data_IF_395855367457
#
_entry.id   IF_395855367457
#
_cell.length_a   1.000
_cell.length_b   1.000
_cell.length_c   1.000
_cell.angle_alpha   90.00
_cell.angle_beta   90.00
_cell.angle_gamma   90.00
#
_symmetry.space_group_name_H-M   'P 1'
#
loop_
_entity.id
_entity.type
_entity.pdbx_description
1 polymer ?
#
# COMPACT_ATOMS: atom_id res chain seq x y z
N UNK A 1 37.06 19.04 -66.18
CA UNK A 1 36.87 19.39 -67.93
C UNK A 1 35.25 19.37 -67.47
N UNK A 2 35.30 20.75 -67.34
CA UNK A 2 34.18 21.67 -68.19
C UNK A 2 32.61 21.50 -68.49
N UNK A 3 31.47 21.98 -68.71
CA UNK A 3 31.48 23.73 -68.24
C UNK A 3 30.21 23.48 -67.95
N UNK A 4 29.86 24.36 -67.48
CA UNK A 4 29.38 25.83 -67.09
C UNK A 4 28.26 26.02 -67.77
N UNK A 5 27.65 26.83 -67.50
CA UNK A 5 27.00 28.15 -67.45
C UNK A 5 25.51 28.05 -68.44
N UNK A 6 24.18 28.62 -67.83
CA UNK A 6 24.05 29.83 -68.28
C UNK A 6 21.94 29.53 -67.36
N UNK A 7 22.28 31.04 -66.65
CA UNK A 7 21.20 31.92 -66.70
C UNK A 7 19.96 32.47 -66.83
N UNK A 8 19.56 32.89 -65.79
CA UNK A 8 18.24 33.98 -66.04
C UNK A 8 16.79 33.28 -65.85
N UNK A 9 15.41 34.09 -65.28
CA UNK A 9 15.39 35.37 -64.96
C UNK A 9 14.24 35.41 -65.17
N UNK A 10 13.37 35.95 -64.57
CA UNK A 10 11.95 36.94 -64.85
C UNK A 10 11.02 36.90 -63.91
N UNK A 11 11.27 37.81 -63.02
CA UNK A 11 10.08 38.30 -61.95
C UNK A 11 8.66 37.98 -63.09
N UNK A 12 7.40 37.78 -62.30
CA UNK A 12 6.20 39.09 -62.21
C UNK A 12 5.09 38.51 -61.06
N UNK A 13 4.86 39.26 -60.49
CA UNK A 13 3.49 39.86 -59.83
C UNK A 13 2.59 38.13 -59.73
N UNK A 14 2.67 38.70 -58.37
CA UNK A 14 0.92 38.27 -57.95
C UNK A 14 -0.15 38.72 -58.27
N UNK A 15 -1.13 38.07 -57.99
CA UNK A 15 -2.05 38.58 -57.72
C UNK A 15 -3.22 38.39 -56.73
N UNK A 16 -3.61 39.29 -55.20
CA UNK A 16 -4.43 38.69 -54.42
C UNK A 16 -5.59 38.55 -54.82
N UNK A 17 -6.18 37.68 -54.03
CA UNK A 17 -7.78 37.05 -54.69
C UNK A 17 -8.17 37.03 -53.19
N UNK A 18 -9.28 36.96 -52.65
CA UNK A 18 -9.97 37.28 -51.28
C UNK A 18 -11.06 36.22 -51.54
N UNK A 19 -11.37 35.38 -50.71
CA UNK A 19 -12.52 34.99 -50.05
C UNK A 19 -13.27 33.75 -49.86
N UNK A 20 -13.22 33.16 -48.66
CA UNK A 20 -14.47 32.57 -48.37
C UNK A 20 -14.86 30.98 -49.19
N UNK A 21 -14.54 29.73 -48.63
CA UNK A 21 -15.72 28.81 -48.10
C UNK A 21 -15.18 28.20 -47.26
N UNK A 22 -16.37 28.17 -46.10
CA UNK A 22 -15.83 27.26 -45.10
C UNK A 22 -16.52 26.22 -45.20
N UNK A 23 -15.40 25.14 -44.82
CA UNK A 23 -15.49 23.46 -45.39
C UNK A 23 -15.51 22.83 -43.75
N UNK A 24 -16.46 22.80 -42.49
CA UNK A 24 -16.46 22.45 -41.78
C UNK A 24 -16.14 20.76 -42.30
N UNK A 25 -15.43 20.46 -41.28
CA UNK A 25 -14.55 18.98 -41.27
C UNK A 25 -14.27 18.71 -40.08
N UNK A 26 -15.47 18.18 -39.71
CA UNK A 26 -15.80 17.73 -38.61
C UNK A 26 -15.52 16.13 -38.26
N UNK A 27 -13.55 16.08 -38.16
CA UNK A 27 -13.47 15.00 -37.71
C UNK A 27 -13.36 14.79 -36.27
N UNK A 28 -14.27 13.88 -35.97
CA UNK A 28 -14.50 13.09 -34.91
C UNK A 28 -13.29 12.44 -34.33
N UNK A 29 -12.14 13.19 -33.44
CA UNK A 29 -11.23 12.56 -33.21
C UNK A 29 -11.73 11.71 -31.82
N UNK A 30 -11.74 10.26 -32.19
CA UNK A 30 -12.06 9.70 -30.89
C UNK A 30 -10.84 9.57 -30.09
N UNK A 31 -10.55 10.02 -29.16
CA UNK A 31 -9.47 10.33 -28.02
C UNK A 31 -10.01 8.76 -27.44
N UNK A 32 -9.06 7.54 -27.89
CA UNK A 32 -9.04 6.80 -26.94
C UNK A 32 -7.89 7.12 -25.50
N UNK A 33 -8.93 7.64 -24.93
CA UNK A 33 -8.26 7.88 -23.52
C UNK A 33 -7.31 6.18 -22.37
N UNK A 34 -6.45 6.23 -22.43
CA UNK A 34 -5.62 4.52 -21.95
C UNK A 34 -6.44 5.18 -20.39
N UNK A 35 -7.32 3.75 -20.19
CA UNK A 35 -7.79 3.26 -18.83
C UNK A 35 -6.84 3.32 -18.10
N UNK A 36 -6.08 4.05 -17.16
CA UNK A 36 -4.96 3.46 -16.05
C UNK A 36 -5.68 2.87 -15.63
N UNK A 37 -5.78 1.62 -15.49
CA UNK A 37 -5.72 0.63 -14.41
C UNK A 37 -4.95 0.69 -13.20
N UNK A 38 -5.06 1.89 -12.79
CA UNK A 38 -4.88 1.73 -10.91
C UNK A 38 -5.02 0.25 -10.37
N UNK A 39 -4.17 -0.41 -10.39
CA UNK A 39 -4.04 -1.78 -9.40
C UNK A 39 -3.44 -0.89 -8.68
N UNK A 40 -4.63 -0.65 -7.59
CA UNK A 40 -4.27 -0.21 -6.23
C UNK A 40 -4.07 -1.12 -5.14
N UNK A 41 -3.15 -1.79 -5.72
CA UNK A 41 -2.38 -3.14 -4.22
C UNK A 41 -1.42 -2.66 -2.91
N UNK A 42 -2.06 -2.13 -2.21
CA UNK A 42 -1.41 -1.40 -1.14
C UNK A 42 -0.07 -2.33 -0.49
N UNK A 43 1.14 -2.46 -2.12
CA UNK A 43 1.77 -2.93 -1.65
C UNK A 43 3.17 -2.15 -0.93
N UNK A 44 3.72 -2.30 0.66
CA UNK A 44 4.53 -1.23 0.84
C UNK A 44 5.58 -1.13 0.39
N UNK A 45 6.62 -0.94 -0.05
CA UNK A 45 8.05 -1.33 -0.92
C UNK A 45 8.89 -0.57 0.39
N UNK A 46 9.53 -2.27 1.09
CA UNK A 46 10.51 -1.61 1.95
C UNK A 46 11.94 -1.89 1.14
N UNK A 47 12.97 -0.82 0.84
CA UNK A 47 14.41 -0.58 0.50
C UNK A 47 14.96 -0.65 1.75
N UNK A 48 15.69 -1.77 1.50
CA UNK A 48 16.98 -1.72 2.42
C UNK A 48 18.40 -1.21 2.03
N UNK A 49 18.37 -0.21 2.47
CA UNK A 49 19.74 0.99 2.41
C UNK A 49 20.97 -0.08 2.93
N UNK A 50 22.23 0.21 2.25
CA UNK A 50 23.50 -0.65 2.37
C UNK A 50 23.67 0.15 3.82
N UNK A 51 24.16 -0.55 4.96
CA UNK A 51 24.82 0.05 6.04
C UNK A 51 25.63 -1.64 6.24
N UNK A 52 26.87 -1.30 6.11
CA UNK A 52 28.04 -2.23 6.01
C UNK A 52 27.77 -3.44 6.05
N UNK A 53 28.76 -4.11 5.73
CA UNK A 53 29.21 -5.78 5.66
C UNK A 53 28.80 -6.20 6.95
N UNK A 54 27.57 -6.03 7.63
CA UNK A 54 27.69 -7.09 8.86
C UNK A 54 25.95 -7.27 8.32
N UNK A 55 25.43 -8.60 9.43
CA UNK A 55 24.10 -8.83 9.75
C UNK A 55 23.36 -7.81 10.02
N UNK A 56 22.82 -7.35 9.10
CA UNK A 56 21.64 -6.50 8.87
C UNK A 56 19.83 -6.80 9.83
N UNK A 57 19.77 -6.63 10.69
CA UNK A 57 18.81 -6.64 11.13
C UNK A 57 17.73 -5.69 11.37
N UNK A 58 16.90 -5.45 10.78
CA UNK A 58 15.35 -4.88 10.99
C UNK A 58 14.53 -5.23 10.85
N UNK A 59 13.23 -4.39 11.82
CA UNK A 59 11.90 -4.60 11.63
C UNK A 59 11.04 -4.11 10.89
N UNK A 60 9.89 -4.63 10.37
CA UNK A 60 8.75 -4.31 9.80
C UNK A 60 7.43 -4.57 10.08
N UNK A 61 6.25 -3.69 9.97
CA UNK A 61 5.08 -4.33 10.52
C UNK A 61 4.20 -4.46 8.91
N UNK A 62 3.74 -5.64 8.79
CA UNK A 62 2.99 -6.18 7.60
C UNK A 62 1.53 -6.49 8.29
N UNK A 63 0.54 -5.77 7.27
CA UNK A 63 -0.59 -5.27 7.68
C UNK A 63 -1.43 -7.48 7.07
N UNK A 64 -2.65 -7.82 8.13
CA UNK A 64 -3.06 -8.80 7.87
C UNK A 64 -3.41 -8.89 6.14
N UNK A 65 -3.02 -10.03 5.09
CA UNK A 65 -4.01 -10.25 4.27
C UNK A 65 -2.87 -9.17 3.23
N UNK A 66 -1.81 -8.36 3.46
CA UNK A 66 -1.47 -7.20 2.98
C UNK A 66 0.04 -8.09 2.64
N UNK A 67 0.79 -7.32 1.37
CA UNK A 67 1.81 -8.14 0.99
C UNK A 67 2.90 -6.90 1.14
N UNK A 68 4.07 -6.77 1.03
CA UNK A 68 5.34 -6.19 0.95
C UNK A 68 6.34 -6.64 0.01
N UNK A 69 7.22 -5.31 -0.49
CA UNK A 69 8.12 -5.87 -1.05
C UNK A 69 9.51 -5.11 -0.79
N UNK A 70 10.35 -6.24 -0.50
CA UNK A 70 11.49 -6.66 0.36
C UNK A 70 13.02 -6.49 -1.22
N UNK A 71 13.38 -5.03 -1.00
CA UNK A 71 14.65 -4.85 -1.96
C UNK A 71 15.73 -4.73 -1.57
N UNK A 72 16.71 -5.82 -2.03
CA UNK A 72 17.52 -6.62 -1.02
C UNK A 72 19.24 -5.72 -1.93
N UNK A 73 19.90 -5.17 -1.12
CA UNK A 73 21.05 -4.30 -1.31
C UNK A 73 21.90 -5.41 -2.44
N UNK A 74 21.72 -6.40 -2.04
CA UNK A 74 22.55 -7.93 -2.48
C UNK A 74 22.19 -8.82 -2.74
N UNK A 75 22.68 -10.02 -4.08
CA UNK A 75 21.38 -10.56 -4.48
C UNK A 75 21.78 -11.88 -3.35
N UNK A 76 20.61 -12.22 -2.97
CA UNK A 76 20.00 -13.68 -2.24
C UNK A 76 19.83 -14.41 -3.19
N UNK A 77 20.33 -15.88 -2.42
CA UNK A 77 20.22 -17.20 -3.36
C UNK A 77 18.97 -17.63 -2.28
N UNK A 78 18.66 -17.59 -1.43
CA UNK A 78 18.09 -18.31 -0.06
C UNK A 78 17.34 -17.27 0.63
N UNK A 79 15.86 -17.51 0.85
CA UNK A 79 15.37 -16.78 2.38
C UNK A 79 14.51 -18.09 2.79
N UNK A 80 14.80 -18.01 4.30
CA UNK A 80 14.04 -18.90 5.27
C UNK A 80 13.14 -17.96 6.26
N UNK A 81 11.90 -18.30 5.98
CA UNK A 81 10.42 -18.04 7.10
C UNK A 81 10.82 -18.58 8.60
N UNK A 82 10.64 -18.29 9.44
CA UNK A 82 10.88 -18.97 10.61
C UNK A 82 9.44 -19.69 10.93
N UNK A 83 8.26 -19.11 10.64
CA UNK A 83 6.85 -19.31 11.10
C UNK A 83 6.31 -19.28 9.26
N UNK A 84 6.24 -19.86 8.43
CA UNK A 84 5.02 -19.96 6.94
C UNK A 84 3.78 -19.45 7.34
N UNK A 85 3.61 -20.05 8.77
CA UNK A 85 2.25 -19.95 9.12
C UNK A 85 1.43 -18.23 9.28
N UNK A 86 2.46 -17.34 9.46
CA UNK A 86 2.00 -16.33 10.03
C UNK A 86 2.47 -15.40 8.89
N UNK A 87 3.62 -15.79 8.00
CA UNK A 87 4.13 -14.66 6.83
C UNK A 87 4.58 -16.03 5.66
N UNK A 88 4.05 -15.78 4.64
CA UNK A 88 5.08 -16.85 3.03
C UNK A 88 5.77 -15.79 2.59
N UNK A 89 6.67 -15.79 1.78
CA UNK A 89 7.94 -15.56 1.15
C UNK A 89 8.05 -15.83 -0.23
N UNK A 90 7.73 -14.90 -1.26
CA UNK A 90 7.58 -15.45 -2.32
C UNK A 90 8.73 -14.66 -3.40
N UNK A 91 9.94 -15.22 -3.54
CA UNK A 91 10.98 -14.98 -4.21
C UNK A 91 10.75 -14.92 -5.81
N UNK A 92 10.53 -13.06 -6.30
CA UNK A 92 10.63 -13.09 -7.78
C UNK A 92 12.21 -12.98 -8.10
N UNK A 93 12.63 -12.49 -7.66
CA UNK A 93 14.12 -11.74 -8.25
C UNK A 93 15.75 -12.19 -6.96
N UNK A 94 16.42 -12.22 -7.16
CA UNK A 94 17.49 -12.55 -6.29
C UNK A 94 17.60 -11.55 -5.45
N UNK A 95 17.09 -10.30 -6.10
CA UNK A 95 17.32 -8.76 -5.09
C UNK A 95 15.57 -8.52 -4.84
N UNK A 96 14.43 -9.42 -5.20
CA UNK A 96 13.60 -9.02 -4.80
C UNK A 96 12.26 -9.98 -4.32
N UNK A 97 12.19 -9.84 -3.20
CA UNK A 97 10.88 -10.96 -2.31
C UNK A 97 9.61 -10.05 -2.02
N UNK A 98 8.66 -11.23 -2.17
CA UNK A 98 7.42 -10.35 -1.70
C UNK A 98 6.87 -11.49 -0.37
N UNK A 99 6.67 -10.82 0.31
CA UNK A 99 6.19 -10.88 2.07
C UNK A 99 4.80 -11.43 2.57
N UNK A 100 4.07 -11.98 2.55
CA UNK A 100 2.78 -11.81 2.82
C UNK A 100 2.36 -12.27 4.25
N UNK A 101 1.28 -11.25 4.78
CA UNK A 101 0.85 -11.39 6.18
C UNK A 101 -0.31 -12.53 6.12
N UNK A 102 -0.33 -13.88 6.35
CA UNK A 102 -1.34 -15.04 6.27
C UNK A 102 -1.87 -14.98 7.72
N UNK A 103 -1.11 -14.84 8.95
CA UNK A 103 -1.38 -14.84 10.45
C UNK A 103 -1.26 -13.75 10.92
N UNK A 104 -1.99 -13.01 12.01
CA UNK A 104 -1.46 -12.33 13.17
C UNK A 104 -0.27 -12.68 14.17
N UNK A 105 0.96 -12.58 14.20
CA UNK A 105 1.83 -13.02 15.02
C UNK A 105 3.22 -12.19 14.71
N UNK A 106 4.55 -12.64 15.14
CA UNK A 106 5.66 -12.32 14.92
C UNK A 106 6.68 -13.61 14.31
N UNK A 107 7.31 -13.10 13.82
CA UNK A 107 8.01 -14.04 12.73
C UNK A 107 9.59 -13.38 12.18
N UNK A 108 10.36 -14.15 11.37
CA UNK A 108 11.74 -13.47 11.14
C UNK A 108 12.03 -14.35 9.68
N UNK A 109 12.44 -13.53 8.98
CA UNK A 109 13.00 -13.62 7.84
C UNK A 109 14.32 -13.60 7.50
N UNK A 110 15.05 -14.78 6.87
CA UNK A 110 16.16 -14.69 7.11
C UNK A 110 16.91 -14.45 5.49
N UNK A 111 17.83 -14.09 4.79
CA UNK A 111 18.16 -13.92 3.54
C UNK A 111 19.71 -14.17 3.29
N UNK A 112 19.70 -15.14 2.85
CA UNK A 112 21.23 -15.47 2.38
C UNK A 112 22.16 -15.46 1.38
N UNK A 113 23.31 -15.07 0.96
CA UNK A 113 23.81 -14.94 -0.15
C UNK A 113 24.33 -16.35 -0.50
N UNK A 114 25.04 -16.06 -2.03
CA UNK A 114 25.55 -17.44 -2.89
C UNK A 114 26.62 -18.04 -1.97
N UNK A 115 27.54 -17.33 -0.71
CA UNK A 115 28.24 -18.42 -0.04
C UNK A 115 27.47 -18.65 0.76
N UNK A 116 26.25 -18.67 1.66
CA UNK A 116 25.52 -19.29 2.44
C UNK A 116 25.75 -17.99 3.77
N UNK A 117 26.34 -16.81 3.61
CA UNK A 117 26.13 -16.00 4.85
C UNK A 117 24.83 -15.10 4.86
N UNK A 118 24.95 -15.01 5.87
CA UNK A 118 23.17 -14.16 6.16
C UNK A 118 23.26 -12.57 5.71
N UNK A 119 22.83 -12.26 4.93
CA UNK A 119 22.87 -10.85 4.54
C UNK A 119 21.88 -9.69 5.15
N UNK A 120 20.84 -10.58 5.86
CA UNK A 120 19.42 -10.01 6.06
C UNK A 120 18.67 -10.87 7.26
N UNK A 121 18.36 -9.77 8.52
CA UNK A 121 17.37 -10.73 9.36
C UNK A 121 16.46 -9.66 9.80
N UNK A 122 15.26 -9.94 8.88
CA UNK A 122 13.78 -9.55 8.79
C UNK A 122 13.45 -9.56 9.91
N UNK A 123 12.78 -9.17 11.05
CA UNK A 123 11.96 -9.33 12.16
C UNK A 123 10.05 -8.76 11.41
N UNK A 124 9.15 -9.61 11.22
CA UNK A 124 8.05 -9.37 10.90
C UNK A 124 7.07 -9.63 12.04
N UNK A 125 6.44 -8.12 12.11
CA UNK A 125 5.09 -8.08 12.69
C UNK A 125 4.20 -7.89 12.21
N UNK A 126 3.27 -9.17 11.72
CA UNK A 126 1.84 -9.18 11.13
C UNK A 126 0.88 -8.34 11.95
N UNK A 127 0.27 -7.30 11.50
CA UNK A 127 -1.29 -6.75 12.74
C UNK A 127 -1.97 -5.73 11.59
N UNK A 128 -3.36 -6.58 12.12
CA UNK A 128 -4.12 -6.16 11.62
C UNK A 128 -4.77 -4.73 11.38
N UNK A 129 -5.05 -3.96 10.20
CA UNK A 129 -4.76 -2.57 10.04
C UNK A 129 -6.55 -2.18 10.76
N UNK A 130 -6.34 -1.55 11.57
CA UNK A 130 -7.47 -0.55 12.39
C UNK A 130 -7.93 0.41 12.33
N UNK A 131 -7.66 1.10 11.02
CA UNK A 131 -7.91 2.50 10.95
C UNK A 131 -9.01 2.83 10.30
N UNK A 132 -9.37 2.05 9.77
CA UNK A 132 -11.39 2.25 8.95
C UNK A 132 -12.05 1.96 10.68
N UNK A 133 -11.91 1.07 11.07
CA UNK A 133 -12.28 0.88 12.76
C UNK A 133 -12.69 2.04 13.49
N UNK A 134 -11.48 2.49 13.49
CA UNK A 134 -11.28 3.61 13.95
C UNK A 134 -12.45 4.67 13.72
N UNK A 135 -12.31 5.08 12.09
CA UNK A 135 -12.87 5.81 11.96
C UNK A 135 -14.47 5.99 12.18
N UNK A 136 -14.65 4.99 11.71
CA UNK A 136 -16.04 4.56 11.78
C UNK A 136 -16.70 4.47 13.49
N UNK A 137 -16.06 4.23 14.25
CA UNK A 137 -16.16 4.48 15.47
C UNK A 137 -16.50 5.94 15.73
N UNK A 138 -15.09 6.82 15.75
CA UNK A 138 -15.63 8.26 15.83
C UNK A 138 -16.71 8.84 14.66
N UNK A 139 -16.89 8.02 13.54
CA UNK A 139 -18.13 8.59 12.75
C UNK A 139 -19.77 7.89 13.59
N UNK A 140 -19.47 6.91 14.36
CA UNK A 140 -20.89 6.49 14.80
C UNK A 140 -21.31 7.06 16.05
N UNK A 141 -19.83 7.20 17.02
CA UNK A 141 -20.03 7.92 18.23
C UNK A 141 -18.91 9.10 18.73
N UNK A 142 -19.96 10.28 17.80
CA UNK A 142 -18.72 11.26 17.90
C UNK A 142 -18.39 12.03 19.05
N UNK A 143 -19.33 11.54 20.13
CA UNK A 143 -19.19 12.28 21.30
C UNK A 143 -18.07 11.40 22.23
N UNK A 144 -17.94 10.14 22.18
CA UNK A 144 -17.66 8.96 22.93
C UNK A 144 -16.01 9.36 22.53
N UNK A 145 -14.81 8.74 23.30
CA UNK A 145 -13.32 8.49 23.26
C UNK A 145 -13.23 7.19 23.23
N UNK A 146 -13.20 6.62 22.21
CA UNK A 146 -13.25 5.39 22.18
C UNK A 146 -11.70 4.96 21.04
N UNK A 147 -10.75 4.28 21.87
CA UNK A 147 -9.43 3.71 21.52
C UNK A 147 -9.66 2.61 21.19
N UNK A 148 -8.49 2.04 20.18
CA UNK A 148 -8.79 0.62 19.68
C UNK A 148 -7.08 -0.29 19.17
N UNK A 149 -7.16 -1.33 19.92
CA UNK A 149 -5.87 -1.72 19.54
C UNK A 149 -6.24 -3.12 19.48
N UNK A 150 -5.01 -3.79 18.49
CA UNK A 150 -5.02 -4.81 18.93
C UNK A 150 -3.71 -6.05 19.63
N UNK A 151 -4.53 -7.09 19.95
CA UNK A 151 -3.28 -7.94 21.21
C UNK A 151 -3.39 -9.45 20.76
N UNK A 152 -2.87 -9.35 20.21
CA UNK A 152 -2.83 -10.73 19.04
C UNK A 152 -3.89 -11.12 18.07
N UNK A 153 -4.54 -11.70 18.17
CA UNK A 153 -5.89 -12.11 17.50
C UNK A 153 -7.65 -11.20 18.14
N UNK A 154 -7.28 -10.62 19.50
CA UNK A 154 -8.09 -9.91 19.99
C UNK A 154 -8.28 -8.23 19.39
N UNK A 155 -9.00 -7.65 19.69
CA UNK A 155 -9.21 -6.31 19.45
C UNK A 155 -9.80 -6.03 21.10
N UNK A 156 -8.78 -4.47 21.49
CA UNK A 156 -9.53 -4.15 22.59
C UNK A 156 -10.00 -2.90 22.64
N UNK A 157 -10.85 -2.54 22.82
CA UNK A 157 -12.03 -0.92 22.91
C UNK A 157 -11.86 -0.19 24.30
N UNK A 158 -10.90 0.93 24.31
CA UNK A 158 -11.31 1.10 25.72
C UNK A 158 -11.47 2.67 25.81
N UNK A 159 -11.02 3.14 26.84
CA UNK A 159 -11.84 4.73 26.64
C UNK A 159 -12.81 5.23 27.16
N UNK A 160 -13.76 5.63 27.07
CA UNK A 160 -15.14 6.67 27.54
C UNK A 160 -16.36 6.65 26.71
N UNK A 161 -17.18 5.93 26.74
CA UNK A 161 -18.87 6.08 26.42
C UNK A 161 -19.92 6.81 27.61
N UNK A 162 -20.97 7.38 26.68
CA UNK A 162 -21.78 8.22 27.22
C UNK A 162 -23.03 7.31 28.59
N UNK A 163 -23.00 5.98 28.08
CA UNK A 163 -24.09 5.17 28.41
C UNK A 163 -22.87 3.29 27.97
N UNK A 164 -23.62 2.41 29.00
CA UNK A 164 -23.60 0.70 28.42
C UNK A 164 -24.23 0.49 27.16
N UNK A 165 -25.21 1.31 26.87
CA UNK A 165 -25.70 0.78 25.75
C UNK A 165 -24.70 1.40 24.33
N UNK A 166 -24.33 2.35 24.43
CA UNK A 166 -23.10 2.57 23.70
C UNK A 166 -21.72 1.79 23.52
N UNK A 167 -21.19 1.42 24.75
CA UNK A 167 -20.48 0.22 24.66
C UNK A 167 -21.07 -0.77 24.26
N UNK A 168 -22.35 -1.49 24.26
CA UNK A 168 -22.28 -2.58 23.55
C UNK A 168 -22.49 -2.46 22.01
N UNK A 169 -22.32 -1.17 21.59
CA UNK A 169 -23.39 -1.12 20.12
C UNK A 169 -21.78 -0.85 19.29
N UNK A 170 -20.65 -0.26 20.50
CA UNK A 170 -19.10 -0.10 19.85
C UNK A 170 -18.96 -1.28 19.96
N UNK A 171 -18.63 -2.19 20.77
CA UNK A 171 -18.55 -3.47 20.38
C UNK A 171 -18.77 -4.45 19.51
N UNK A 172 -20.63 -4.65 19.01
CA UNK A 172 -20.78 -5.12 18.03
C UNK A 172 -20.27 -4.70 16.49
N UNK A 173 -20.34 -3.22 16.66
CA UNK A 173 -19.62 -2.40 15.62
C UNK A 173 -18.34 -3.23 15.26
N UNK A 174 -17.44 -3.17 16.27
CA UNK A 174 -15.88 -3.61 16.11
C UNK A 174 -16.00 -5.17 15.85
N UNK A 175 -16.65 -6.09 16.60
CA UNK A 175 -16.89 -7.44 16.29
C UNK A 175 -17.12 -7.51 14.30
N UNK A 176 -18.41 -7.07 14.23
CA UNK A 176 -18.64 -7.24 12.85
C UNK A 176 -17.60 -6.61 11.62
N UNK A 177 -17.16 -5.56 11.82
CA UNK A 177 -16.01 -4.69 11.29
C UNK A 177 -14.74 -5.76 11.03
N UNK A 178 -14.42 -6.30 12.13
CA UNK A 178 -13.66 -7.87 11.98
C UNK A 178 -13.78 -9.00 11.34
N UNK A 179 -15.40 -9.13 11.40
CA UNK A 179 -15.18 -10.53 10.97
C UNK A 179 -15.32 -11.81 12.08
N UNK A 180 -15.39 -11.44 13.25
CA UNK A 180 -15.12 -12.58 14.01
C UNK A 180 -15.97 -12.71 15.27
N UNK A 181 -16.20 -13.32 16.42
CA UNK A 181 -17.30 -13.35 17.41
C UNK A 181 -16.99 -12.19 18.59
N UNK A 182 -18.04 -11.64 18.88
CA UNK A 182 -17.84 -10.70 19.86
C UNK A 182 -17.36 -10.81 21.20
N UNK A 183 -17.07 -12.31 21.51
CA UNK A 183 -16.01 -13.29 22.66
C UNK A 183 -14.29 -12.23 22.34
N UNK A 184 -14.23 -12.51 20.89
CA UNK A 184 -12.80 -11.66 20.53
C UNK A 184 -12.55 -10.02 20.68
N UNK A 185 -13.54 -9.84 21.10
CA UNK A 185 -13.58 -7.90 21.11
C UNK A 185 -13.78 -7.81 22.69
N UNK A 186 -12.85 -7.44 23.18
CA UNK A 186 -12.29 -7.01 24.70
C UNK A 186 -12.94 -5.79 24.58
N UNK A 187 -13.75 -5.64 25.62
CA UNK A 187 -14.70 -4.22 26.16
C UNK A 187 -14.28 -3.72 27.39
N UNK A 188 -13.27 -2.87 27.40
CA UNK A 188 -12.95 -2.24 28.32
C UNK A 188 -13.31 -0.81 28.45
N UNK A 189 -14.55 -0.13 28.22
CA UNK A 189 -14.93 0.93 27.85
C UNK A 189 -15.90 1.50 29.28
N UNK A 190 -15.05 2.64 29.86
CA UNK A 190 -15.52 3.00 31.14
C UNK A 190 -16.66 3.95 30.55
N UNK A 191 -17.93 3.94 31.50
CA UNK A 191 -18.98 4.42 31.25
C UNK A 191 -18.76 6.24 32.19
N UNK A 192 -19.24 7.14 31.24
CA UNK A 192 -19.09 8.75 32.36
C UNK A 192 -19.77 8.72 33.10
N UNK A 193 -19.58 9.16 34.01
CA UNK A 193 -20.41 9.21 35.13
C UNK A 193 -21.15 10.36 35.63
N UNK A 194 -22.20 10.33 35.34
CA UNK A 194 -22.95 11.89 36.00
C UNK A 194 -23.18 11.66 37.05
N UNK A 195 -21.86 12.75 37.62
CA UNK A 195 -21.98 13.46 39.44
C UNK A 195 -23.22 13.50 39.13
N UNK A 196 -24.34 13.31 40.31
CA UNK A 196 -25.63 13.89 40.41
C UNK A 196 -25.17 14.97 40.98
#
# INVERSE_FOLDING_TARGET
>A
AMWNKLKSGIAHAAPRFTQNAAAIFCAAALALTPVEVAVAGDARLVKIDQGGVGQSSRSIVLGLNKAAIVELPVAARDVLVSNPEIVDAVVRTNRRTYLIGLAVGQTNAFFFNESGQQILNLEIRVARDLTGLRDSLRQYFPDARIDVEAINEHVVLSGMVASATQASKAQDLAARYIGVDKENVLNMLGIEGKEQ
#
